data_IF_736698814830
#
_entry.id   IF_736698814830
#
_cell.length_a   1.000
_cell.length_b   1.000
_cell.length_c   1.000
_cell.angle_alpha   90.00
_cell.angle_beta   90.00
_cell.angle_gamma   90.00
#
_symmetry.space_group_name_H-M   'P 1'
#
loop_
_entity.id
_entity.type
_entity.pdbx_description
1 polymer ?
#
# COMPACT_ATOMS: atom_id res chain seq x y z
N UNK A 1 13.85 11.46 1.09
CA UNK A 1 13.23 12.07 -0.11
C UNK A 1 12.07 11.67 -0.88
N UNK A 2 11.45 12.65 -1.48
CA UNK A 2 10.20 12.33 -1.90
C UNK A 2 10.39 11.99 -3.39
N UNK A 3 9.78 10.25 -3.46
CA UNK A 3 9.06 10.05 -3.74
C UNK A 3 7.82 10.40 -5.29
N UNK A 4 8.47 9.78 -6.59
CA UNK A 4 7.12 10.04 -7.40
C UNK A 4 6.73 9.08 -7.06
N UNK A 5 5.08 9.39 -6.94
CA UNK A 5 4.33 8.50 -6.67
C UNK A 5 3.46 8.20 -8.11
N UNK A 6 3.94 6.66 -8.30
CA UNK A 6 3.43 6.48 -9.70
C UNK A 6 2.87 4.82 -10.15
N UNK A 7 2.37 4.31 -10.82
CA UNK A 7 2.07 2.53 -10.84
C UNK A 7 3.33 1.96 -10.40
N UNK A 8 3.69 1.01 -9.77
CA UNK A 8 4.44 0.06 -9.34
C UNK A 8 5.10 0.21 -8.03
N UNK A 9 5.44 1.51 -7.55
CA UNK A 9 6.02 1.84 -6.83
C UNK A 9 5.56 1.19 -5.95
N UNK A 10 6.58 0.82 -4.49
CA UNK A 10 6.39 0.15 -3.31
C UNK A 10 7.27 0.83 -2.09
N UNK A 11 6.16 1.01 -0.98
CA UNK A 11 6.57 2.10 -0.16
C UNK A 11 5.82 1.12 0.74
N UNK A 12 6.70 1.15 2.31
CA UNK A 12 6.33 0.67 3.79
C UNK A 12 5.54 1.72 4.22
N UNK A 13 4.40 1.44 5.18
CA UNK A 13 3.71 2.83 5.60
C UNK A 13 3.49 2.45 6.89
N UNK A 14 3.27 3.59 7.80
CA UNK A 14 2.16 3.41 9.30
C UNK A 14 0.95 3.74 9.22
N UNK A 15 0.32 2.49 9.01
CA UNK A 15 -1.07 2.64 9.33
C UNK A 15 -2.14 4.19 9.90
N UNK A 16 -1.36 3.55 11.15
CA UNK A 16 -1.78 4.75 12.02
C UNK A 16 -1.84 6.03 11.38
N UNK A 17 0.08 6.39 11.01
CA UNK A 17 -0.12 8.08 10.58
C UNK A 17 -0.53 8.32 9.85
N UNK A 18 -1.54 6.97 8.50
CA UNK A 18 -1.84 7.18 7.39
C UNK A 18 -3.52 7.55 7.80
N UNK A 19 -3.96 6.88 9.11
CA UNK A 19 -5.52 7.33 9.31
C UNK A 19 -5.37 9.16 10.24
N UNK A 20 -4.19 9.48 10.66
CA UNK A 20 -4.24 10.51 11.17
C UNK A 20 -4.07 11.41 10.21
N UNK A 21 -3.82 11.36 9.44
CA UNK A 21 -2.99 12.41 7.88
C UNK A 21 -4.32 12.15 7.22
N UNK A 22 -5.62 11.44 7.38
CA UNK A 22 -6.75 11.86 6.60
C UNK A 22 -6.83 10.62 5.41
N UNK A 23 -6.09 9.56 5.21
CA UNK A 23 -6.34 8.72 4.25
C UNK A 23 -7.85 8.07 4.59
N UNK A 24 -7.75 7.44 3.19
CA UNK A 24 -9.04 6.50 3.16
C UNK A 24 -9.02 5.25 2.52
N UNK A 25 -10.13 4.39 3.15
CA UNK A 25 -10.15 3.20 2.65
C UNK A 25 -11.48 2.36 2.23
N UNK A 26 -11.25 1.14 1.77
CA UNK A 26 -12.30 0.52 1.00
C UNK A 26 -12.78 -0.71 2.07
N UNK A 27 -11.85 -1.48 2.40
CA UNK A 27 -11.71 -2.74 2.99
C UNK A 27 -12.45 -2.90 4.67
N UNK A 28 -12.78 -4.01 5.42
CA UNK A 28 -13.63 -3.78 6.93
C UNK A 28 -12.54 -3.69 7.30
N UNK A 29 -13.29 -3.47 8.94
CA UNK A 29 -12.29 -2.90 10.10
C UNK A 29 -11.99 -4.45 11.10
N UNK A 30 -11.89 -5.79 10.28
CA UNK A 30 -11.75 -6.28 10.58
C UNK A 30 -10.30 -6.75 10.68
N UNK A 31 -9.56 -6.68 9.39
CA UNK A 31 -8.22 -6.51 9.03
C UNK A 31 -7.13 -6.16 9.43
N UNK A 32 -6.51 -6.75 10.19
CA UNK A 32 -5.66 -5.86 10.99
C UNK A 32 -4.24 -5.68 9.98
N UNK A 33 -3.98 -4.35 10.24
CA UNK A 33 -3.01 -3.83 9.95
C UNK A 33 -1.36 -3.78 10.37
N UNK A 34 -0.38 -4.31 9.56
CA UNK A 34 0.77 -3.79 10.57
C UNK A 34 1.14 -2.70 10.75
N UNK A 35 2.19 -2.29 11.70
CA UNK A 35 2.43 -0.69 12.23
C UNK A 35 3.67 -0.50 10.80
N UNK A 36 4.16 -1.66 10.54
CA UNK A 36 5.44 -1.50 9.16
C UNK A 36 4.62 -2.42 7.79
N UNK A 37 3.51 -1.60 7.34
CA UNK A 37 2.85 -2.53 6.28
C UNK A 37 3.34 -2.19 4.80
N UNK A 38 3.67 -2.74 3.89
CA UNK A 38 4.07 -2.74 2.35
C UNK A 38 3.03 -2.60 2.02
N UNK A 39 2.58 -1.23 0.84
CA UNK A 39 1.46 -0.59 0.05
C UNK A 39 1.91 -0.32 -1.41
N UNK A 40 1.19 -1.09 -2.44
CA UNK A 40 2.09 -0.65 -3.60
C UNK A 40 0.67 0.64 -4.46
N UNK A 41 1.49 0.92 -5.27
CA UNK A 41 0.95 2.40 -5.55
C UNK A 41 0.43 1.81 -7.04
N UNK A 42 -1.00 1.94 -7.24
CA UNK A 42 -1.73 1.25 -8.52
C UNK A 42 -2.23 2.20 -9.56
N UNK A 43 -2.27 3.83 -8.82
CA UNK A 43 -2.63 5.01 -9.59
C UNK A 43 -2.27 5.99 -9.11
N UNK A 44 -1.97 7.06 -9.46
CA UNK A 44 -1.65 8.20 -8.60
C UNK A 44 -1.94 9.40 -9.64
N UNK A 45 -2.64 10.69 -9.45
CA UNK A 45 -2.77 11.89 -9.75
C UNK A 45 -2.23 13.31 -9.05
N UNK A 46 -2.20 14.44 -9.34
CA UNK A 46 -1.45 15.38 -8.47
C UNK A 46 -1.46 15.73 -7.28
N UNK A 47 -3.12 15.06 -6.64
CA UNK A 47 -3.12 15.28 -5.30
C UNK A 47 -3.09 13.74 -4.63
N UNK A 48 -3.63 12.83 -4.97
CA UNK A 48 -3.38 11.72 -4.19
C UNK A 48 -3.08 10.62 -5.06
N UNK A 49 -2.84 8.98 -4.36
CA UNK A 49 -2.91 7.99 -5.22
C UNK A 49 -3.22 7.02 -4.38
N UNK A 50 -3.67 5.82 -5.37
CA UNK A 50 -4.41 4.65 -5.23
C UNK A 50 -3.29 4.00 -4.37
N UNK A 51 -3.29 2.84 -2.91
CA UNK A 51 -2.10 2.19 -2.44
C UNK A 51 -2.69 1.14 -1.65
N UNK A 52 -2.42 0.03 -2.26
CA UNK A 52 -2.89 -1.59 -1.90
C UNK A 52 -1.98 -1.75 -0.90
N UNK A 53 -2.63 -2.56 0.12
CA UNK A 53 -1.76 -2.89 1.42
C UNK A 53 -1.32 -4.27 0.96
N UNK A 54 -0.25 -4.45 1.26
CA UNK A 54 0.39 -6.05 0.76
C UNK A 54 0.72 -7.19 2.17
N UNK A 55 -0.09 -8.02 2.30
CA UNK A 55 0.36 -9.15 2.99
C UNK A 55 1.24 -10.15 3.32
N UNK A 56 1.83 -10.45 4.43
CA UNK A 56 2.82 -11.34 4.30
C UNK A 56 2.78 -12.55 4.13
N UNK A 57 1.46 -12.94 4.29
CA UNK A 57 0.80 -14.81 4.10
C UNK A 57 -0.49 -14.38 3.43
N UNK A 58 -0.70 -15.44 3.10
CA UNK A 58 -2.39 -15.97 2.43
C UNK A 58 -3.58 -15.69 3.75
N UNK A 59 -4.46 -15.77 2.47
CA UNK A 59 -5.74 -15.32 3.45
C UNK A 59 -6.98 -15.67 2.76
N UNK A 60 -8.16 -15.54 3.24
CA UNK A 60 -9.34 -15.69 2.56
C UNK A 60 -9.31 -14.79 1.79
N UNK A 61 -9.86 -14.51 0.31
CA UNK A 61 -9.66 -13.55 -0.94
C UNK A 61 -8.39 -12.95 -1.16
N UNK A 62 -7.34 -13.15 -0.48
CA UNK A 62 -6.05 -12.68 -0.90
C UNK A 62 -5.39 -13.84 -2.43
N UNK A 63 -4.99 -12.50 -3.02
CA UNK A 63 -4.33 -13.00 -4.17
C UNK A 63 -2.76 -12.75 -4.40
N UNK A 64 -1.86 -13.91 -4.40
CA UNK A 64 -0.54 -13.51 -4.32
C UNK A 64 0.20 -13.30 -5.31
N UNK A 65 1.55 -12.36 -4.98
CA UNK A 65 2.58 -11.53 -5.63
C UNK A 65 3.98 -12.15 -5.84
N UNK A 66 4.42 -12.84 -6.67
CA UNK A 66 5.36 -13.96 -6.61
C UNK A 66 6.69 -12.92 -5.98
N UNK A 67 7.63 -13.46 -5.91
CA UNK A 67 8.95 -12.97 -5.25
C UNK A 67 9.62 -12.22 -6.59
N UNK A 68 9.66 -13.04 -7.53
CA UNK A 68 10.56 -12.40 -8.72
C UNK A 68 9.47 -11.92 -9.56
N UNK A 69 8.51 -11.22 -9.26
CA UNK A 69 7.93 -9.73 -10.05
C UNK A 69 8.52 -8.81 -9.04
N UNK A 70 9.33 -8.64 -8.12
CA UNK A 70 9.62 -7.46 -7.29
C UNK A 70 11.12 -7.60 -7.49
N UNK A 71 11.29 -6.17 -7.45
CA UNK A 71 12.80 -5.24 -7.38
C UNK A 71 12.84 -4.13 -6.46
N UNK A 72 14.46 -4.32 -5.88
CA UNK A 72 14.30 -3.02 -4.78
C UNK A 72 15.19 -3.80 -3.35
N UNK A 73 14.74 -3.74 -2.53
CA UNK A 73 15.85 -3.57 -1.29
C UNK A 73 14.87 -4.95 -0.89
N UNK A 74 16.52 -5.80 -0.42
CA UNK A 74 16.46 -7.46 0.17
C UNK A 74 14.94 -7.76 1.02
N UNK A 75 15.02 -6.40 1.85
CA UNK A 75 13.10 -6.99 3.03
C UNK A 75 12.17 -7.06 2.22
N UNK A 76 11.95 -5.98 1.17
CA UNK A 76 10.78 -6.01 -0.16
C UNK A 76 10.87 -7.66 -0.60
N UNK A 77 11.67 -7.78 -1.70
CA UNK A 77 12.12 -8.77 -2.91
C UNK A 77 11.93 -10.06 -2.13
N UNK A 78 12.55 -10.60 -1.25
CA UNK A 78 12.52 -11.93 -0.36
C UNK A 78 11.60 -12.78 -0.37
N UNK A 79 10.14 -12.16 -0.22
CA UNK A 79 9.34 -12.90 -0.02
C UNK A 79 8.20 -12.35 -0.80
N UNK A 80 7.39 -13.62 -1.26
CA UNK A 80 6.13 -13.67 -1.59
C UNK A 80 4.44 -12.80 -0.99
N UNK A 81 4.24 -11.91 -1.41
CA UNK A 81 3.52 -10.61 -0.98
C UNK A 81 1.94 -10.89 -1.18
N UNK A 82 1.06 -10.80 -0.49
CA UNK A 82 -0.56 -11.18 -0.86
C UNK A 82 -1.18 -9.82 -0.62
N UNK A 83 -2.45 -9.33 -1.90
CA UNK A 83 -2.94 -8.93 -1.77
C UNK A 83 -4.95 -9.00 -1.51
N UNK A 84 -5.60 -8.10 -1.16
CA UNK A 84 -7.16 -8.12 -1.30
C UNK A 84 -7.64 -7.37 -1.80
N UNK A 85 -8.43 -7.99 -2.61
CA UNK A 85 -9.35 -6.65 -3.51
C UNK A 85 -10.40 -6.11 -3.39
N UNK A 86 -10.46 -6.47 -1.56
CA UNK A 86 -11.54 -5.73 -1.14
C UNK A 86 -10.94 -4.45 -0.39
N UNK A 87 -9.33 -4.33 -0.18
CA UNK A 87 -8.56 -3.37 0.47
C UNK A 87 -7.79 -2.01 -0.48
N UNK A 88 -8.67 -1.87 -0.50
CA UNK A 88 -7.77 0.00 -1.42
C UNK A 88 -7.72 0.83 -0.51
N UNK A 89 -6.52 1.75 -0.57
CA UNK A 89 -6.50 3.00 0.09
C UNK A 89 -6.30 3.92 -0.50
N UNK A 90 -6.76 5.30 -0.36
CA UNK A 90 -6.32 6.86 -1.14
C UNK A 90 -5.82 7.82 0.18
N UNK A 91 -4.23 7.45 -0.91
CA UNK A 91 -3.71 8.68 0.07
C UNK A 91 -3.04 9.67 -0.39
N UNK A 92 -3.63 10.90 0.05
CA UNK A 92 -2.43 11.94 -0.22
C UNK A 92 -1.41 12.07 -0.51
N UNK A 93 -0.70 12.47 -1.18
CA UNK A 93 1.04 12.70 -1.35
C UNK A 93 1.56 13.05 -0.09
N UNK A 94 1.47 14.17 0.67
CA UNK A 94 2.26 14.31 2.64
C UNK A 94 1.82 13.30 2.79
N UNK A 95 0.52 12.84 3.45
CA UNK A 95 0.47 11.53 4.38
C UNK A 95 1.12 10.33 4.10
N UNK A 96 1.39 9.78 2.38
CA UNK A 96 2.54 9.19 2.49
C UNK A 96 3.67 9.02 2.63
N UNK A 97 3.87 10.30 2.91
CA UNK A 97 5.64 10.72 3.07
C UNK A 97 6.01 10.40 4.29
N UNK A 98 5.02 11.40 5.24
CA UNK A 98 4.79 11.60 6.45
C UNK A 98 4.99 9.61 7.21
N UNK A 99 4.31 8.88 6.53
CA UNK A 99 3.72 7.54 7.37
C UNK A 99 4.70 6.54 6.21
N UNK A 100 5.58 6.97 5.45
CA UNK A 100 6.96 6.34 5.07
C UNK A 100 8.05 6.83 6.16
N UNK A 101 8.22 7.83 5.90
CA UNK A 101 9.27 8.30 7.11
C UNK A 101 9.10 7.60 8.79
N UNK A 102 7.95 7.59 9.25
CA UNK A 102 7.49 6.91 10.88
C UNK A 102 7.74 5.29 10.40
N UNK A 103 7.23 4.73 9.59
CA UNK A 103 7.30 3.48 9.24
C UNK A 103 8.73 2.96 8.63
N UNK A 104 10.05 3.74 9.10
CA UNK A 104 11.40 3.48 8.28
C UNK A 104 11.45 2.63 7.29
N UNK A 105 10.93 3.28 5.95
CA UNK A 105 11.24 3.06 4.80
C UNK A 105 12.31 2.84 3.83
N UNK A 106 13.30 2.03 3.35
CA UNK A 106 14.15 1.76 2.41
C UNK A 106 14.05 2.27 1.60
N UNK A 107 13.16 2.12 0.52
CA UNK A 107 12.93 2.68 -0.61
C UNK A 107 13.75 3.84 -0.74
N UNK A 108 15.15 4.07 -1.55
CA UNK A 108 15.48 5.17 -2.37
C UNK A 108 15.10 5.56 -3.78
N UNK A 109 15.28 6.63 -4.41
CA UNK A 109 15.12 6.82 -5.84
C UNK A 109 16.85 6.30 -6.16
N UNK A 110 16.98 5.65 -5.82
CA UNK A 110 18.58 4.90 -6.23
C UNK A 110 17.92 3.38 -6.37
N UNK A 111 17.44 3.08 -5.54
CA UNK A 111 17.14 1.77 -5.13
C UNK A 111 15.69 1.33 -4.61
N UNK A 112 14.44 1.70 -5.95
CA UNK A 112 13.36 1.89 -5.38
C UNK A 112 12.70 0.65 -5.40
N UNK A 113 11.81 0.17 -4.10
CA UNK A 113 11.02 -0.93 -4.13
C UNK A 113 9.87 -0.67 -5.53
N UNK A 114 10.06 -1.58 -6.52
CA UNK A 114 9.04 -1.99 -7.00
C UNK A 114 8.24 -3.31 -7.43
N UNK A 115 6.70 -3.12 -7.80
CA UNK A 115 6.71 -4.16 -8.78
C UNK A 115 6.51 -4.42 -9.83
N UNK A 116 6.61 -5.18 -10.81
CA UNK A 116 6.34 -5.51 -12.06
C UNK A 116 5.06 -5.10 -12.68
N UNK A 117 4.97 -4.81 -13.88
CA UNK A 117 4.31 -4.04 -14.52
C UNK A 117 2.68 -5.31 -14.88
N UNK A 118 3.19 -6.57 -14.96
CA UNK A 118 2.57 -7.50 -15.38
C UNK A 118 1.98 -8.17 -14.07
N UNK A 119 2.46 -8.11 -13.16
CA UNK A 119 1.84 -8.85 -11.78
C UNK A 119 1.17 -7.51 -11.00
N UNK A 120 1.29 -5.93 -11.20
CA UNK A 120 0.37 -4.81 -10.70
C UNK A 120 -0.98 -5.32 -10.80
N UNK A 121 -2.00 -4.98 -9.78
CA UNK A 121 -2.99 -5.37 -9.92
C UNK A 121 -4.20 -4.44 -10.58
N UNK A 122 -5.22 -4.89 -11.32
CA UNK A 122 -5.73 -3.47 -11.85
C UNK A 122 -6.78 -3.24 -11.35
N UNK A 123 -7.32 -1.53 -11.49
CA UNK A 123 -8.00 -0.49 -10.47
C UNK A 123 -9.41 -1.23 -10.76
N UNK A 124 -9.60 -2.16 -11.59
CA UNK A 124 -11.17 -2.74 -12.15
C UNK A 124 -11.63 -3.91 -11.10
N UNK A 125 -10.37 -4.50 -10.61
CA UNK A 125 -10.75 -5.14 -9.43
C UNK A 125 -10.92 -5.06 -7.94
N UNK A 126 -10.83 -3.96 -7.80
CA UNK A 126 -11.36 -3.06 -6.80
C UNK A 126 -12.27 -2.18 -6.80
N UNK A 127 -13.10 -1.58 -5.48
CA UNK A 127 -14.81 -1.00 -5.23
C UNK A 127 -14.27 0.26 -5.75
N UNK A 128 -15.18 0.88 -6.85
CA UNK A 128 -15.33 2.05 -6.88
C UNK A 128 -15.39 2.94 -5.91
N UNK A 129 -14.79 4.29 -6.24
CA UNK A 129 -15.21 5.30 -5.21
C UNK A 129 -15.83 5.65 -4.38
N UNK A 130 -16.89 5.68 -4.41
CA UNK A 130 -17.99 5.54 -3.60
C UNK A 130 -18.33 4.33 -2.31
N UNK A 131 -17.23 3.93 -2.49
CA UNK A 131 -16.42 2.82 -1.06
C UNK A 131 -15.92 3.26 0.04
N UNK A 132 -15.13 4.37 -0.34
CA UNK A 132 -14.28 5.23 0.52
C UNK A 132 -15.01 5.49 1.67
N UNK A 133 -13.96 5.06 2.62
CA UNK A 133 -14.61 6.23 4.16
C UNK A 133 -13.06 6.12 4.50
N UNK A 134 -13.47 7.51 5.44
CA UNK A 134 -12.26 7.49 6.34
C UNK A 134 -11.62 6.34 7.28
N UNK A 135 -10.34 6.16 7.21
CA UNK A 135 -9.45 5.47 7.75
C UNK A 135 -8.91 5.15 8.97
N UNK A 136 -9.40 6.86 9.65
CA UNK A 136 -9.75 7.23 10.88
C UNK A 136 -11.12 6.22 11.84
N UNK A 137 -10.73 5.77 13.06
CA UNK A 137 -11.25 5.37 13.61
C UNK A 137 -11.73 3.87 13.30
N UNK A 138 -10.71 3.12 12.21
CA UNK A 138 -10.77 1.66 11.86
C UNK A 138 -9.99 1.01 13.12
N UNK A 139 -10.87 -0.07 13.94
CA UNK A 139 -10.23 -0.70 15.36
C UNK A 139 -8.78 -1.66 14.83
N UNK A 140 -8.87 -1.96 13.42
CA UNK A 140 -7.59 -2.49 13.58
C UNK A 140 -6.67 -1.84 12.91
N UNK A 141 -6.48 -0.99 12.67
CA UNK A 141 -5.10 0.14 12.97
C UNK A 141 -4.75 0.58 14.64
N UNK A 142 -3.90 -0.72 14.59
CA UNK A 142 -3.06 -0.32 16.42
C UNK A 142 -1.89 0.49 16.69
#
# INVERSE_FOLDING_TARGET
>A
MPHIHAPGLVLRFDPQTLANDGASYTGNDEVEFSAQQFYVCIDANPKDALWVPLFAGPGPGRKGIAATAKTGNPRWIKYTSFYDCGQLCRIGHKAAQTAAKVAYDDSTPKLPNRLAATALPARTEFPADSAFRPMAGNVAIR
#
